data_IF_599840049918
#
_entry.id   IF_599840049918
#
_cell.length_a   1.000
_cell.length_b   1.000
_cell.length_c   1.000
_cell.angle_alpha   90.00
_cell.angle_beta   90.00
_cell.angle_gamma   90.00
#
_symmetry.space_group_name_H-M   'P 1'
#
loop_
_entity.id
_entity.type
_entity.pdbx_description
1 polymer ?
#
# COMPACT_ATOMS: atom_id res chain seq x y z
N UNK A 1 10.99 -8.64 3.02
CA UNK A 1 10.38 -8.45 3.89
C UNK A 1 10.77 -6.67 3.93
N UNK A 2 9.58 -5.74 4.25
CA UNK A 2 10.03 -4.16 4.19
C UNK A 2 10.15 -3.89 5.47
N UNK A 3 11.08 -3.55 5.87
CA UNK A 3 12.00 -2.90 6.66
C UNK A 3 11.81 -1.53 7.21
N UNK A 4 11.89 -0.72 6.39
CA UNK A 4 12.05 0.82 6.58
C UNK A 4 11.41 1.18 4.66
N UNK A 5 10.64 2.80 5.01
CA UNK A 5 10.35 3.27 3.80
C UNK A 5 10.76 4.73 4.74
N UNK A 6 11.10 5.69 3.35
CA UNK A 6 11.02 6.98 3.50
C UNK A 6 10.39 7.84 2.69
N UNK A 7 9.92 8.84 2.78
CA UNK A 7 8.63 9.37 2.37
C UNK A 7 8.94 11.12 2.09
N UNK A 8 9.41 11.73 1.08
CA UNK A 8 9.77 12.87 0.69
C UNK A 8 8.45 13.36 -0.10
N UNK A 9 7.88 14.63 0.29
CA UNK A 9 7.03 15.72 -0.81
C UNK A 9 5.91 14.95 -1.03
N UNK A 10 4.82 14.36 0.06
CA UNK A 10 4.11 13.72 -0.63
C UNK A 10 2.85 13.85 0.77
N UNK A 11 2.15 14.30 0.14
CA UNK A 11 0.82 15.81 0.59
C UNK A 11 1.18 15.87 1.71
N UNK A 12 1.23 15.66 3.34
CA UNK A 12 1.10 16.39 4.62
C UNK A 12 3.07 16.04 4.66
N UNK A 13 3.42 15.16 4.42
CA UNK A 13 4.70 14.84 4.64
C UNK A 13 5.91 15.34 3.93
N UNK A 14 6.80 16.46 4.30
CA UNK A 14 7.78 17.27 3.59
C UNK A 14 9.13 16.09 3.54
N UNK A 15 9.25 15.60 4.68
CA UNK A 15 10.32 14.40 4.57
C UNK A 15 9.51 13.69 6.30
N UNK A 16 9.82 11.91 5.83
CA UNK A 16 9.60 11.28 6.97
C UNK A 16 10.11 9.90 6.70
N UNK A 17 10.98 9.08 7.71
CA UNK A 17 11.45 8.27 7.48
C UNK A 17 10.62 7.01 9.19
N UNK A 18 10.13 5.72 7.96
CA UNK A 18 9.25 4.85 9.43
C UNK A 18 10.30 3.92 9.25
N UNK A 19 10.21 2.83 10.32
CA UNK A 19 10.95 1.58 10.48
C UNK A 19 9.50 1.07 10.39
N UNK A 20 9.72 -0.25 9.69
CA UNK A 20 8.08 -1.43 9.10
C UNK A 20 8.94 -2.68 9.83
N UNK A 21 8.06 -3.08 10.66
CA UNK A 21 8.29 -4.78 10.86
C UNK A 21 7.31 -5.72 10.13
N UNK A 22 7.29 -7.08 10.52
CA UNK A 22 6.16 -8.19 10.15
C UNK A 22 4.83 -8.01 10.16
N UNK A 23 4.54 -7.10 11.64
CA UNK A 23 3.23 -6.23 11.84
C UNK A 23 3.96 -4.87 12.53
N UNK A 24 3.05 -3.53 11.56
CA UNK A 24 3.09 -2.31 12.11
C UNK A 24 1.91 -1.78 12.65
N UNK A 25 1.92 -1.27 13.35
CA UNK A 25 0.28 -0.39 13.61
C UNK A 25 0.55 0.65 13.95
N UNK A 26 0.05 1.60 12.59
CA UNK A 26 -0.29 2.91 12.54
C UNK A 26 -1.23 4.03 13.61
N UNK A 27 -1.34 3.87 14.83
CA UNK A 27 -2.05 4.55 15.02
C UNK A 27 -2.17 6.52 15.57
N UNK A 28 -3.14 7.28 15.46
CA UNK A 28 -3.15 8.28 16.14
C UNK A 28 -4.57 9.22 15.81
N UNK A 29 -4.68 10.38 15.83
CA UNK A 29 -5.97 10.86 15.44
C UNK A 29 -6.19 11.06 13.77
N UNK A 30 -7.09 11.13 13.79
CA UNK A 30 -7.98 11.85 11.73
C UNK A 30 -6.87 12.44 10.99
N UNK A 31 -6.79 12.82 10.00
CA UNK A 31 -5.95 13.24 9.34
C UNK A 31 -3.98 13.84 9.58
N UNK A 32 -3.66 12.89 10.38
CA UNK A 32 -2.45 12.72 10.71
C UNK A 32 -1.42 12.03 9.83
N UNK A 33 -2.19 11.47 8.64
CA UNK A 33 -1.25 10.88 7.77
C UNK A 33 -1.15 9.41 7.60
N UNK A 34 -1.74 8.80 8.40
CA UNK A 34 -1.64 7.74 8.47
C UNK A 34 -2.06 6.38 6.86
N UNK A 35 -2.62 7.41 6.70
CA UNK A 35 -3.54 6.26 5.13
C UNK A 35 -2.41 6.53 4.08
N UNK A 36 -1.60 8.44 4.26
CA UNK A 36 -0.78 8.20 3.12
C UNK A 36 0.37 7.34 3.37
N UNK A 37 0.49 7.06 4.66
CA UNK A 37 2.00 6.23 4.66
C UNK A 37 1.26 5.09 4.55
N UNK A 38 0.37 4.46 4.41
CA UNK A 38 -0.26 3.03 3.65
C UNK A 38 -0.02 3.15 2.28
N UNK A 39 -0.68 4.38 1.56
CA UNK A 39 -0.46 5.00 0.35
C UNK A 39 0.85 4.84 -0.72
N UNK A 40 1.67 5.34 -0.01
CA UNK A 40 3.36 5.47 -0.15
C UNK A 40 4.04 4.11 -0.57
N UNK A 41 3.49 2.86 0.53
CA UNK A 41 3.82 2.05 0.16
C UNK A 41 3.68 1.24 -1.09
N UNK A 42 1.87 1.34 -1.25
CA UNK A 42 1.06 0.42 -1.59
C UNK A 42 1.81 1.31 -3.24
N UNK A 43 2.20 2.58 -3.17
CA UNK A 43 2.54 3.48 -4.86
C UNK A 43 3.69 2.66 -4.92
N UNK A 44 4.69 1.87 -4.19
CA UNK A 44 6.06 1.48 -4.63
C UNK A 44 6.03 0.70 -6.00
N UNK A 45 4.87 -0.55 -5.44
CA UNK A 45 4.58 -1.72 -5.97
C UNK A 45 3.70 -1.41 -7.00
N UNK A 46 3.25 -0.12 -7.46
CA UNK A 46 2.53 -0.07 -8.50
C UNK A 46 3.13 0.25 -10.26
N UNK A 47 3.10 -0.06 -11.18
CA UNK A 47 4.01 -0.11 -12.08
C UNK A 47 2.90 1.52 -13.30
N UNK A 48 4.11 1.51 -13.92
CA UNK A 48 3.24 3.14 -15.08
C UNK A 48 3.60 3.96 -14.26
N UNK A 49 3.32 5.40 -15.22
CA UNK A 49 3.78 6.83 -15.28
C UNK A 49 2.91 7.20 -13.73
N UNK A 50 1.68 7.00 -13.26
CA UNK A 50 1.19 8.00 -11.99
C UNK A 50 0.48 6.09 -11.41
N UNK A 51 1.95 5.90 -10.08
CA UNK A 51 1.37 4.95 -9.18
C UNK A 51 0.33 5.29 -8.82
N UNK A 52 -0.63 6.12 -8.46
CA UNK A 52 -1.76 6.60 -7.69
C UNK A 52 -2.83 6.66 -8.09
N UNK A 53 -3.03 6.21 -9.42
CA UNK A 53 -4.08 5.71 -10.49
C UNK A 53 -3.84 4.07 -10.87
N UNK A 54 -4.63 3.65 -9.75
CA UNK A 54 -5.33 1.78 -10.70
C UNK A 54 -6.31 1.51 -9.97
N UNK A 55 -6.71 0.30 -10.11
CA UNK A 55 -7.66 -0.48 -9.44
C UNK A 55 -7.61 -0.45 -7.94
N UNK A 56 -7.31 -0.38 -7.27
CA UNK A 56 -7.12 -0.30 -6.00
C UNK A 56 -7.12 0.74 -5.29
N UNK A 57 -6.23 2.22 -5.87
CA UNK A 57 -5.60 3.66 -5.34
C UNK A 57 -6.14 4.29 -6.61
N UNK A 58 -6.92 5.24 -6.39
CA UNK A 58 -6.98 6.17 -7.60
C UNK A 58 -7.24 7.64 -6.82
N UNK A 59 -5.78 8.09 -6.58
CA UNK A 59 -6.25 9.32 -5.15
C UNK A 59 -5.64 11.11 -5.91
N UNK A 60 -5.21 10.69 -7.26
CA UNK A 60 -5.07 12.08 -8.16
C UNK A 60 -3.93 12.03 -8.86
N UNK A 61 -3.31 12.81 -9.18
CA UNK A 61 -2.03 12.99 -9.91
C UNK A 61 -1.00 13.43 -8.75
N UNK A 62 0.39 13.37 -9.51
CA UNK A 62 1.59 13.91 -8.69
C UNK A 62 1.47 15.16 -8.08
N UNK A 63 1.02 16.33 -9.49
CA UNK A 63 0.74 17.56 -9.13
C UNK A 63 -0.58 17.85 -8.10
N UNK A 64 -1.09 16.72 -7.61
CA UNK A 64 -1.81 17.55 -6.70
C UNK A 64 -1.98 16.61 -5.13
N UNK A 65 -0.56 15.74 -5.34
CA UNK A 65 -0.38 15.18 -4.17
C UNK A 65 1.17 15.65 -3.57
N UNK A 66 1.89 16.92 -4.36
CA UNK A 66 2.89 17.37 -3.62
C UNK A 66 2.73 18.06 -2.82
N UNK A 67 3.73 17.93 -1.58
CA UNK A 67 3.47 18.54 -0.43
C UNK A 67 3.55 20.37 -0.62
N UNK A 68 1.99 20.76 -1.10
CA UNK A 68 2.24 22.32 -1.24
C UNK A 68 2.88 23.54 -0.04
N UNK A 69 2.78 23.06 1.42
CA UNK A 69 3.13 23.89 2.40
C UNK A 69 4.71 24.22 1.79
N UNK A 70 5.60 23.13 1.24
CA UNK A 70 6.84 23.31 1.26
C UNK A 70 7.41 23.68 0.01
N UNK A 71 6.49 23.55 -1.02
CA UNK A 71 6.69 24.21 -2.06
C UNK A 71 7.36 22.84 -3.52
N UNK A 72 6.77 21.41 -3.28
CA UNK A 72 7.75 20.63 -3.34
C UNK A 72 6.93 20.50 -5.13
N UNK A 73 7.76 20.27 -6.08
CA UNK A 73 7.50 19.46 -7.62
C UNK A 73 7.58 18.24 -7.62
N UNK A 74 7.87 17.66 -6.83
CA UNK A 74 8.19 15.89 -7.26
C UNK A 74 8.26 15.34 -5.36
N UNK A 75 7.15 13.82 -5.44
CA UNK A 75 7.81 13.31 -4.60
C UNK A 75 8.76 12.08 -4.88
N UNK A 76 9.03 11.68 -3.26
CA UNK A 76 9.99 10.65 -3.84
C UNK A 76 9.54 9.38 -2.55
N UNK A 77 9.47 8.16 -2.67
CA UNK A 77 9.49 7.12 -1.90
C UNK A 77 10.39 6.23 -2.02
N UNK A 78 11.51 5.93 -0.69
CA UNK A 78 12.76 4.68 -0.81
C UNK A 78 11.85 3.82 0.05
N UNK A 79 12.68 2.62 -0.10
CA UNK A 79 11.77 1.67 0.50
C UNK A 79 13.38 0.49 0.63
N UNK A 80 13.11 0.24 1.78
CA UNK A 80 14.30 -0.73 2.05
C UNK A 80 13.75 -2.42 2.80
N UNK A 81 14.14 -3.11 1.68
CA UNK A 81 13.37 -4.70 2.43
C UNK A 81 14.18 -5.34 2.36
N UNK A 82 14.34 -6.58 2.76
CA UNK A 82 14.92 -7.82 3.09
C UNK A 82 14.74 -8.58 2.12
N UNK A 83 15.47 -9.51 1.01
CA UNK A 83 15.27 -10.63 0.63
C UNK A 83 16.29 -11.17 0.41
N UNK A 84 15.94 -12.85 0.98
CA UNK A 84 17.04 -14.40 0.98
C UNK A 84 18.12 -13.93 1.60
N UNK A 85 17.80 -12.98 3.00
CA UNK A 85 18.70 -12.44 3.98
C UNK A 85 19.88 -11.66 3.58
N UNK A 86 19.54 -10.16 2.10
CA UNK A 86 20.16 -9.30 2.09
C UNK A 86 19.18 -8.02 2.08
N UNK A 87 19.80 -6.80 2.41
CA UNK A 87 18.94 -5.93 2.26
C UNK A 87 19.09 -5.37 0.68
N UNK A 88 17.95 -5.11 0.73
CA UNK A 88 18.12 -4.27 -0.96
C UNK A 88 17.18 -2.80 -1.19
N UNK A 89 17.65 -2.25 -1.64
CA UNK A 89 16.46 -0.89 -1.77
C UNK A 89 16.21 -0.68 -2.93
N UNK A 90 14.75 0.33 -3.06
CA UNK A 90 14.58 0.73 -4.22
C UNK A 90 13.56 1.94 -3.95
N UNK A 91 14.07 2.88 -4.60
CA UNK A 91 13.19 4.45 -5.01
C UNK A 91 12.43 4.51 -5.84
N UNK A 92 11.93 5.89 -5.78
CA UNK A 92 10.41 5.80 -6.70
C UNK A 92 10.06 7.31 -6.91
N UNK A 93 10.83 8.14 -7.65
CA UNK A 93 10.73 9.62 -7.91
C UNK A 93 9.20 9.56 -8.92
N UNK A 94 8.57 10.31 -8.80
CA UNK A 94 7.23 11.11 -8.94
C UNK A 94 7.02 12.70 -9.36
N UNK A 95 6.88 13.18 -10.52
CA UNK A 95 6.84 13.73 -11.13
C UNK A 95 5.30 14.53 -12.08
N UNK A 96 5.61 15.79 -12.21
CA UNK A 96 4.01 16.17 -13.30
C UNK A 96 4.30 14.89 -14.36
N UNK A 97 5.72 14.98 -14.69
CA UNK A 97 6.22 14.43 -16.25
C UNK A 97 6.15 12.74 -16.11
N UNK A 98 5.88 11.97 -14.92
CA UNK A 98 6.02 11.01 -15.04
C UNK A 98 6.62 10.25 -13.82
N UNK A 99 6.90 8.74 -13.79
CA UNK A 99 7.92 8.57 -12.89
C UNK A 99 8.82 7.46 -13.17
N UNK A 100 9.74 7.66 -12.45
CA UNK A 100 11.04 7.17 -12.97
C UNK A 100 11.55 6.56 -11.17
N UNK A 101 11.60 5.00 -12.05
CA UNK A 101 12.05 4.00 -10.47
C UNK A 101 13.45 3.40 -10.39
N UNK A 102 14.63 3.42 -9.38
CA UNK A 102 15.49 3.11 -9.25
C UNK A 102 15.26 1.80 -8.38
N UNK A 103 16.46 0.78 -9.00
CA UNK A 103 16.42 -0.64 -7.99
C UNK A 103 14.95 -1.44 -8.27
N UNK A 104 14.80 -2.51 -7.93
CA UNK A 104 13.94 -3.73 -8.34
C UNK A 104 13.46 -4.36 -7.79
N UNK A 105 12.30 -4.04 -7.33
CA UNK A 105 10.97 -5.19 -6.39
C UNK A 105 11.12 -6.11 -6.62
N UNK A 106 11.74 -7.44 -6.47
CA UNK A 106 10.79 -8.03 -7.45
C UNK A 106 9.37 -8.67 -7.41
N UNK A 107 9.15 -9.04 -8.04
CA UNK A 107 8.34 -9.62 -8.73
C UNK A 107 7.44 -10.71 -7.92
N UNK A 108 8.21 -11.09 -7.29
CA UNK A 108 7.32 -12.13 -6.49
C UNK A 108 6.46 -12.16 -5.06
N UNK A 109 6.41 -10.06 -5.02
CA UNK A 109 6.15 -10.25 -3.49
C UNK A 109 4.43 -9.80 -3.88
N UNK A 110 3.81 -10.15 -3.84
CA UNK A 110 2.41 -10.02 -3.32
C UNK A 110 1.89 -9.17 -2.53
N UNK A 111 1.47 -8.17 -3.00
CA UNK A 111 0.71 -7.04 -2.23
C UNK A 111 -0.59 -6.56 -1.86
N UNK A 112 -0.91 -6.82 -0.69
CA UNK A 112 -2.73 -6.82 -0.76
C UNK A 112 -3.05 -5.59 -0.40
N UNK A 113 -3.59 -4.48 -0.84
CA UNK A 113 -3.93 -3.40 -0.69
C UNK A 113 -5.62 -3.41 0.03
N UNK A 114 -6.00 -3.33 1.08
CA UNK A 114 -7.27 -2.96 1.72
C UNK A 114 -7.68 -1.67 1.71
N UNK A 115 -8.46 -0.85 0.98
CA UNK A 115 -8.76 0.62 1.26
C UNK A 115 -9.70 0.53 2.56
N UNK A 116 -10.01 1.96 2.71
CA UNK A 116 -10.44 2.54 4.00
C UNK A 116 -12.33 1.96 3.94
N UNK A 117 -12.43 2.27 1.97
CA UNK A 117 -13.87 1.68 1.70
C UNK A 117 -14.33 0.64 1.70
N UNK A 118 -14.15 -0.18 2.88
CA UNK A 118 -14.42 -1.53 3.39
C UNK A 118 -15.39 -1.63 3.13
N UNK A 119 -16.24 -2.89 2.57
CA UNK A 119 -17.75 -3.60 2.63
C UNK A 119 -18.43 -2.98 4.27
N UNK A 120 -18.94 -2.80 4.54
CA UNK A 120 -19.30 -3.08 5.99
C UNK A 120 -19.95 -3.99 6.19
N UNK A 121 -20.75 -4.34 7.46
CA UNK A 121 -21.50 -5.85 7.46
C UNK A 121 -22.46 -6.08 6.57
N UNK A 122 -22.94 -7.03 5.61
CA UNK A 122 -23.61 -7.39 5.41
C UNK A 122 -24.25 -8.72 5.62
N UNK A 123 -25.31 -8.73 4.96
CA UNK A 123 -26.34 -10.33 5.59
C UNK A 123 -25.83 -11.67 4.50
N UNK A 124 -25.22 -11.01 3.32
CA UNK A 124 -24.67 -12.09 2.60
C UNK A 124 -23.00 -11.51 1.73
N UNK A 125 -21.94 -11.97 1.64
CA UNK A 125 -20.95 -11.55 1.01
C UNK A 125 -21.00 -12.50 -0.08
N UNK A 126 -20.50 -11.61 -1.40
CA UNK A 126 -19.71 -12.66 -2.75
C UNK A 126 -18.62 -13.82 -2.20
N UNK A 127 -19.21 -14.86 -3.11
CA UNK A 127 -17.93 -15.65 -2.93
C UNK A 127 -16.85 -15.74 -4.28
N UNK A 128 -15.37 -15.53 -3.74
CA UNK A 128 -14.19 -15.83 -4.85
C UNK A 128 -14.34 -17.32 -5.10
N UNK A 129 -14.44 -18.08 -6.37
CA UNK A 129 -14.26 -19.46 -6.33
C UNK A 129 -13.10 -19.83 -7.67
N UNK A 130 -12.02 -18.58 -7.18
CA UNK A 130 -10.79 -18.54 -7.91
C UNK A 130 -9.83 -19.49 -7.20
N UNK A 131 -8.85 -20.18 -7.55
CA UNK A 131 -7.54 -20.62 -7.11
C UNK A 131 -6.89 -19.94 -6.02
N UNK A 132 -6.22 -18.33 -6.64
CA UNK A 132 -5.65 -17.49 -6.32
C UNK A 132 -5.97 -17.09 -4.75
N UNK A 133 -5.48 -16.20 -4.08
CA UNK A 133 -6.52 -15.45 -2.80
C UNK A 133 -6.46 -13.90 -3.26
N UNK A 134 -7.25 -13.61 -3.61
CA UNK A 134 -7.59 -12.40 -4.19
C UNK A 134 -8.80 -11.76 -2.85
N UNK A 135 -8.74 -10.84 -2.36
CA UNK A 135 -9.44 -9.87 -1.49
C UNK A 135 -10.26 -8.99 -2.08
N UNK A 136 -10.09 -8.59 -3.05
CA UNK A 136 -10.88 -7.41 -3.69
C UNK A 136 -11.15 -6.21 -3.17
N UNK A 137 -10.96 -5.37 -3.90
CA UNK A 137 -10.71 -3.93 -3.72
C UNK A 137 -11.53 -3.27 -2.44
N UNK A 138 -12.16 -4.05 -2.41
CA UNK A 138 -13.71 -3.00 -1.23
C UNK A 138 -13.36 -4.41 0.01
N UNK A 139 -12.04 -5.27 -0.03
CA UNK A 139 -12.14 -6.72 0.70
C UNK A 139 -13.35 -7.37 0.96
N UNK A 140 -14.57 -7.39 -0.48
CA UNK A 140 -15.45 -7.97 -0.51
C UNK A 140 -15.39 -9.63 -0.47
N UNK A 141 -14.25 -9.72 -0.72
CA UNK A 141 -13.83 -11.38 -0.85
C UNK A 141 -12.74 -11.82 0.63
N UNK A 142 -12.42 -10.86 1.72
CA UNK A 142 -11.99 -11.23 2.97
C UNK A 142 -12.84 -12.34 4.01
N UNK A 143 -13.85 -12.15 3.54
CA UNK A 143 -14.65 -13.08 4.56
C UNK A 143 -14.79 -14.21 3.80
N UNK A 144 -15.35 -14.54 3.07
CA UNK A 144 -14.72 -16.29 2.05
C UNK A 144 -13.34 -16.98 2.58
N UNK A 145 -12.12 -16.47 2.34
CA UNK A 145 -11.30 -16.65 3.47
C UNK A 145 -10.95 -17.01 4.47
N UNK A 146 -11.51 -16.37 5.80
CA UNK A 146 -11.73 -16.63 7.01
C UNK A 146 -12.53 -17.76 7.56
N UNK A 147 -13.55 -17.82 6.43
CA UNK A 147 -14.39 -19.09 6.59
C UNK A 147 -13.60 -20.42 6.26
N UNK A 148 -12.63 -20.38 5.23
CA UNK A 148 -12.11 -22.04 4.70
C UNK A 148 -10.81 -21.62 5.57
N UNK A 149 -10.53 -20.86 6.26
CA UNK A 149 -9.11 -20.81 7.24
C UNK A 149 -9.67 -21.21 8.45
N UNK A 150 -10.34 -21.10 9.18
CA UNK A 150 -11.08 -21.41 10.76
C UNK A 150 -11.20 -23.24 11.03
N UNK A 151 -10.16 -23.47 12.07
CA UNK A 151 -10.84 -25.04 11.81
C UNK A 151 -12.54 -24.75 12.38
N UNK A 152 -13.06 -25.95 12.19
CA UNK A 152 -14.66 -26.26 12.44
C UNK A 152 -14.15 -26.85 13.44
N UNK A 153 -14.32 -26.35 14.36
CA UNK A 153 -14.64 -27.20 15.39
C UNK A 153 -16.03 -27.55 15.55
N UNK A 154 -16.18 -29.18 15.11
CA UNK A 154 -17.32 -29.36 15.62
C UNK A 154 -17.91 -29.45 16.97
N UNK A 155 -19.20 -29.00 17.30
CA UNK A 155 -19.41 -29.17 18.66
C UNK A 155 -19.88 -30.58 18.41
N UNK A 156 -19.38 -31.23 19.26
CA UNK A 156 -19.53 -32.67 20.25
C UNK A 156 -20.90 -32.37 21.37
#
# INVERSE_FOLDING_TARGET
MIRKIEINGFKSFDSVSLELNNFTLLAGRNSVGKTSVIQSVFAMFQDGDNPFRGEYMNIGNANELCNAIVGSDEIEFDLEYEHDGKTEKASKKITAEGTTAEGKIEEKVKVIYCSSERIGVKDTYEKYLGDEIVIGKNCEYAVSYTHLTLPTTERV
#
